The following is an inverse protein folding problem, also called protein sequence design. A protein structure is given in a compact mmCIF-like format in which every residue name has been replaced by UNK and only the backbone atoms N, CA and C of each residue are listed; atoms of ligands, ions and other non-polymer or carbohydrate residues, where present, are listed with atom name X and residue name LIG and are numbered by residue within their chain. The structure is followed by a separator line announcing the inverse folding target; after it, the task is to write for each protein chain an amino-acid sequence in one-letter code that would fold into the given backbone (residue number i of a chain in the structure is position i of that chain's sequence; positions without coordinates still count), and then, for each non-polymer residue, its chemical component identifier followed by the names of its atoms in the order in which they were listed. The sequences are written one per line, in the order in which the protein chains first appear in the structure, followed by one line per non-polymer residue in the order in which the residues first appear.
data_IF_772017616731
#
_entry.id   IF_772017616731
#
_cell.length_a   1.000
_cell.length_b   1.000
_cell.length_c   1.000
_cell.angle_alpha   90.00
_cell.angle_beta   90.00
_cell.angle_gamma   90.00
#
_symmetry.space_group_name_H-M   'P 1'
#
loop_
_entity.id
_entity.type
_entity.pdbx_description
1 polymer ?
#
# COMPACT_ATOMS: atom_id res chain seq x y z
N UNK A 1 25.30 -19.35 -33.12
CA UNK A 1 25.87 -18.05 -34.36
C UNK A 1 24.66 -17.07 -33.38
N UNK A 2 25.34 -15.93 -33.66
CA UNK A 2 25.07 -14.61 -32.68
C UNK A 2 24.45 -13.79 -33.97
N UNK A 3 23.18 -13.59 -34.06
CA UNK A 3 22.79 -12.74 -35.14
C UNK A 3 23.33 -11.29 -34.29
N UNK A 4 24.22 -10.61 -35.36
CA UNK A 4 24.61 -9.66 -34.95
C UNK A 4 23.42 -8.21 -34.96
N UNK A 5 23.12 -7.47 -33.92
CA UNK A 5 23.20 -6.71 -33.80
C UNK A 5 22.83 -5.29 -34.27
N UNK A 6 21.40 -4.99 -34.66
CA UNK A 6 21.49 -4.06 -36.11
C UNK A 6 21.82 -2.48 -35.87
N UNK A 7 22.84 -2.97 -35.10
CA UNK A 7 23.45 -1.58 -35.19
C UNK A 7 23.79 -0.51 -36.07
N UNK A 8 24.01 -1.68 -37.43
CA UNK A 8 24.63 -0.82 -38.80
C UNK A 8 23.48 -0.20 -39.39
N UNK A 9 22.58 -0.14 -39.42
CA UNK A 9 21.50 0.65 -40.47
C UNK A 9 20.96 2.22 -40.06
N UNK A 10 21.43 2.79 -39.12
CA UNK A 10 21.42 3.89 -38.98
C UNK A 10 22.92 5.31 -40.06
N UNK A 11 23.88 4.49 -40.29
CA UNK A 11 25.03 4.91 -41.25
C UNK A 11 24.51 5.06 -42.35
N UNK A 12 24.27 5.75 -43.20
CA UNK A 12 24.12 5.52 -44.86
C UNK A 12 25.29 5.27 -45.10
N UNK A 13 25.59 3.92 -46.08
CA UNK A 13 26.51 3.17 -46.26
C UNK A 13 27.59 3.65 -47.57
N UNK A 14 26.39 4.96 -48.04
CA UNK A 14 27.63 5.62 -48.94
C UNK A 14 27.71 6.72 -48.47
N UNK A 15 27.34 7.61 -47.77
CA UNK A 15 28.08 8.47 -46.66
C UNK A 15 28.47 8.64 -45.29
N UNK A 16 28.27 8.01 -44.93
CA UNK A 16 28.69 7.03 -43.75
C UNK A 16 28.55 8.28 -42.26
N UNK A 17 27.52 9.15 -42.87
CA UNK A 17 26.73 10.16 -42.05
C UNK A 17 25.74 9.47 -41.72
N UNK A 18 25.36 9.87 -39.92
CA UNK A 18 24.54 9.45 -39.35
C UNK A 18 23.08 10.12 -39.44
N UNK A 19 22.32 8.76 -40.47
CA UNK A 19 20.87 9.18 -40.56
C UNK A 19 20.01 9.26 -39.56
N UNK A 20 19.48 10.90 -39.57
CA UNK A 20 18.08 11.07 -38.63
C UNK A 20 17.08 9.35 -38.19
N UNK A 21 16.75 9.49 -37.07
CA UNK A 21 15.90 8.16 -36.69
C UNK A 21 14.85 8.35 -37.74
N UNK A 22 14.00 9.56 -38.06
CA UNK A 22 12.70 9.88 -38.51
C UNK A 22 12.84 9.67 -39.69
N UNK A 23 14.04 9.82 -40.66
CA UNK A 23 14.25 9.37 -42.24
C UNK A 23 14.73 7.63 -41.99
N UNK A 24 15.09 6.95 -40.93
CA UNK A 24 15.36 5.69 -40.76
C UNK A 24 13.93 4.74 -40.87
N UNK A 25 12.99 5.79 -40.04
CA UNK A 25 11.20 5.17 -40.03
C UNK A 25 10.83 5.11 -41.36
N UNK A 26 11.25 6.07 -42.42
CA UNK A 26 10.93 5.58 -44.08
C UNK A 26 11.55 4.67 -44.54
N UNK A 27 12.83 4.61 -43.80
CA UNK A 27 13.44 3.50 -44.89
C UNK A 27 13.03 1.87 -44.82
N UNK A 28 12.38 1.95 -43.30
CA UNK A 28 12.15 0.29 -42.70
C UNK A 28 10.79 0.41 -43.42
N UNK A 29 9.87 1.32 -43.13
CA UNK A 29 8.49 1.42 -43.45
C UNK A 29 7.82 1.50 -45.30
N UNK A 30 8.98 2.07 -46.13
CA UNK A 30 8.92 2.31 -47.37
C UNK A 30 8.95 1.43 -48.31
N UNK A 31 8.58 0.73 -49.02
CA UNK A 31 9.39 -0.14 -50.14
C UNK A 31 9.29 0.92 -51.34
N UNK A 32 11.22 1.24 -51.68
CA UNK A 32 10.98 2.02 -52.49
C UNK A 32 10.90 1.40 -53.98
N UNK A 33 10.77 0.01 -54.55
CA UNK A 33 10.58 -0.94 -55.77
C UNK A 33 9.24 -0.77 -55.86
N UNK A 34 8.33 -0.50 -55.10
CA UNK A 34 6.83 -0.33 -55.53
C UNK A 34 6.03 0.74 -54.97
N UNK A 35 6.77 1.66 -54.57
CA UNK A 35 6.57 2.77 -53.99
C UNK A 35 5.24 3.05 -53.16
N UNK A 36 5.64 1.85 -52.46
CA UNK A 36 4.19 1.70 -51.40
C UNK A 36 4.54 1.61 -49.77
N UNK A 37 3.96 2.23 -49.01
CA UNK A 37 3.97 1.84 -47.34
C UNK A 37 3.94 0.09 -47.16
N UNK A 38 4.44 -0.32 -46.33
CA UNK A 38 4.41 -1.42 -45.69
C UNK A 38 2.93 -1.57 -45.18
N UNK A 39 2.37 -0.77 -44.42
CA UNK A 39 0.92 -0.24 -43.96
C UNK A 39 0.44 0.70 -44.29
N UNK A 40 -0.93 0.83 -44.21
CA UNK A 40 -1.53 2.52 -44.21
C UNK A 40 -1.16 3.49 -42.61
N UNK A 41 -1.13 2.34 -41.54
CA UNK A 41 -1.09 3.14 -40.49
C UNK A 41 0.65 3.71 -40.36
N UNK A 42 1.74 3.25 -41.36
CA UNK A 42 3.04 3.51 -41.74
C UNK A 42 3.49 4.83 -42.15
N UNK A 43 2.15 4.86 -42.62
CA UNK A 43 2.26 6.66 -43.81
C UNK A 43 1.49 7.08 -42.71
N UNK A 44 0.28 7.35 -42.38
CA UNK A 44 -0.37 7.79 -40.73
C UNK A 44 1.18 8.61 -40.20
N UNK A 45 2.01 7.47 -39.51
CA UNK A 45 2.73 7.73 -38.47
C UNK A 45 4.11 8.42 -39.35
N UNK A 46 3.80 8.34 -40.39
CA UNK A 46 5.03 9.12 -41.17
C UNK A 46 4.71 10.69 -41.23
N UNK A 47 3.72 10.81 -41.81
CA UNK A 47 2.81 12.23 -41.97
C UNK A 47 2.90 13.13 -40.58
N UNK A 48 2.76 12.35 -39.49
CA UNK A 48 2.90 12.61 -38.19
C UNK A 48 4.06 12.94 -37.84
N UNK A 49 5.04 12.39 -38.10
CA UNK A 49 6.20 12.68 -37.79
C UNK A 49 7.21 13.81 -38.64
N UNK A 50 6.04 14.05 -39.42
CA UNK A 50 7.07 15.03 -40.99
C UNK A 50 5.94 16.71 -40.34
N UNK A 51 4.82 16.58 -39.64
CA UNK A 51 4.22 17.56 -39.58
C UNK A 51 4.76 18.41 -38.08
N UNK A 52 5.42 16.84 -37.15
CA UNK A 52 6.00 17.30 -35.71
C UNK A 52 7.71 18.12 -36.41
N UNK A 53 7.86 18.05 -37.25
CA UNK A 53 9.49 18.00 -37.50
C UNK A 53 9.23 19.15 -38.19
N UNK A 54 8.01 19.95 -38.45
CA UNK A 54 7.89 20.99 -39.19
C UNK A 54 7.20 22.14 -38.39
N UNK A 55 6.88 21.86 -37.29
CA UNK A 55 6.21 22.44 -35.85
C UNK A 55 7.40 23.10 -35.12
N UNK A 56 7.50 24.76 -35.12
CA UNK A 56 8.42 25.25 -33.58
C UNK A 56 7.55 24.69 -32.40
N UNK A 57 9.21 24.28 -31.36
CA UNK A 57 8.73 24.05 -29.73
C UNK A 57 8.36 25.66 -29.67
N UNK A 58 7.88 25.88 -28.49
CA UNK A 58 7.41 26.87 -27.71
C UNK A 58 8.60 27.79 -26.93
N UNK A 59 10.00 26.84 -27.33
CA UNK A 59 11.23 27.44 -27.02
C UNK A 59 11.98 27.98 -28.43
N UNK A 60 11.01 28.13 -29.49
CA UNK A 60 11.78 27.76 -31.10
C UNK A 60 12.84 27.33 -30.81
N UNK A 61 13.12 26.08 -30.33
CA UNK A 61 14.10 25.10 -30.59
C UNK A 61 13.13 23.83 -31.68
N UNK A 62 13.89 22.93 -32.19
CA UNK A 62 13.45 22.33 -33.08
C UNK A 62 13.71 21.00 -32.20
N UNK A 63 12.67 20.32 -32.11
CA UNK A 63 12.10 19.11 -31.47
C UNK A 63 13.17 17.76 -32.08
N UNK A 64 13.50 17.19 -31.31
CA UNK A 64 14.60 16.34 -31.49
C UNK A 64 14.05 15.16 -32.15
N UNK A 65 14.55 14.53 -33.00
CA UNK A 65 14.30 13.61 -34.08
C UNK A 65 13.59 12.42 -33.43
N UNK A 66 14.80 12.04 -32.05
CA UNK A 66 13.76 10.99 -30.98
C UNK A 66 12.85 11.42 -30.38
N UNK A 67 12.62 12.55 -29.86
CA UNK A 67 11.65 12.87 -29.43
C UNK A 67 10.45 13.06 -30.42
N UNK A 68 10.25 13.29 -31.59
CA UNK A 68 9.08 12.90 -32.40
C UNK A 68 9.33 11.98 -32.63
N UNK A 69 10.17 10.81 -32.50
CA UNK A 69 9.97 8.96 -33.00
C UNK A 69 9.19 8.62 -31.15
N UNK A 70 9.22 9.72 -30.73
CA UNK A 70 8.79 8.72 -29.33
C UNK A 70 7.30 9.20 -28.54
N UNK A 71 7.19 10.46 -29.55
CA UNK A 71 5.60 11.03 -29.20
C UNK A 71 4.68 10.60 -30.84
N UNK A 72 5.46 10.08 -31.63
CA UNK A 72 4.50 9.35 -32.53
C UNK A 72 4.35 8.18 -32.02
N UNK A 73 5.49 6.88 -32.12
CA UNK A 73 5.27 6.07 -31.62
C UNK A 73 5.00 5.39 -30.01
N UNK A 74 5.54 6.10 -28.93
CA UNK A 74 5.17 5.39 -27.76
C UNK A 74 7.00 5.07 -27.24
N UNK A 75 7.08 6.34 -26.30
CA UNK A 75 7.93 6.20 -25.43
C UNK A 75 9.00 4.55 -24.65
N UNK A 76 7.42 3.50 -24.73
CA UNK A 76 7.84 2.15 -24.41
C UNK A 76 7.86 1.52 -25.65
N UNK A 77 7.58 1.75 -27.29
CA UNK A 77 7.84 1.49 -28.16
C UNK A 77 9.24 0.48 -28.02
N UNK A 78 9.04 -0.68 -29.02
CA UNK A 78 10.62 -1.14 -29.15
C UNK A 78 11.23 -1.01 -30.30
N UNK A 79 10.78 -0.26 -30.56
CA UNK A 79 11.69 0.80 -31.72
C UNK A 79 12.87 1.87 -31.29
N UNK A 80 11.83 2.81 -30.26
CA UNK A 80 13.08 3.79 -29.46
C UNK A 80 14.14 2.59 -28.33
N UNK A 81 13.83 1.46 -28.20
CA UNK A 81 14.49 0.54 -26.99
C UNK A 81 15.77 -0.13 -28.45
N UNK A 82 14.92 -0.43 -29.14
CA UNK A 82 16.27 -1.18 -30.27
C UNK A 82 17.13 0.26 -30.74
N UNK A 83 17.09 1.17 -30.88
CA UNK A 83 17.91 2.11 -31.49
C UNK A 83 19.33 2.59 -30.52
N UNK A 84 19.05 1.54 -29.55
CA UNK A 84 20.19 1.33 -28.43
C UNK A 84 19.92 2.68 -27.57
N UNK A 85 19.11 3.27 -27.17
CA UNK A 85 18.32 4.28 -26.09
C UNK A 85 18.43 3.92 -24.99
N UNK A 86 18.19 2.89 -24.58
CA UNK A 86 18.09 1.47 -23.72
C UNK A 86 19.26 2.16 -22.56
N UNK A 87 18.97 2.06 -21.70
CA UNK A 87 19.92 2.26 -20.25
C UNK A 87 21.09 1.32 -20.77
N UNK A 88 22.22 1.61 -21.26
CA UNK A 88 23.66 0.81 -21.25
C UNK A 88 23.90 0.06 -19.73
N UNK A 89 23.55 -1.11 -19.86
CA UNK A 89 23.90 -2.07 -18.31
C UNK A 89 25.67 -1.50 -18.40
N UNK A 90 25.95 -0.82 -18.42
CA UNK A 90 27.71 -0.88 -18.27
C UNK A 90 27.96 -1.67 -16.89
N UNK A 91 28.27 -3.06 -17.25
CA UNK A 91 28.94 -3.85 -16.11
C UNK A 91 29.40 -2.87 -14.95
N UNK A 92 29.27 -3.13 -13.55
CA UNK A 92 29.68 -2.58 -12.36
C UNK A 92 31.42 -2.26 -12.68
N UNK A 93 32.32 -1.59 -12.57
CA UNK A 93 33.15 -1.51 -12.30
C UNK A 93 33.63 -2.17 -11.08
N UNK A 94 34.88 -3.25 -10.91
CA UNK A 94 35.00 -3.69 -9.43
C UNK A 94 35.35 -3.03 -8.33
N UNK A 95 34.80 -2.12 -8.06
CA UNK A 95 35.54 -0.74 -6.94
C UNK A 95 33.84 -0.56 -6.84
N UNK A 96 32.78 -0.54 -7.92
CA UNK A 96 31.44 -0.50 -7.51
C UNK A 96 30.55 -1.81 -6.86
N UNK A 97 31.29 -2.67 -7.36
CA UNK A 97 30.90 -3.99 -6.74
C UNK A 97 30.88 -4.31 -5.16
N UNK A 98 32.62 -3.76 -5.27
CA UNK A 98 33.28 -3.79 -3.78
C UNK A 98 32.04 -3.05 -2.42
N UNK A 99 31.96 -1.63 -3.42
CA UNK A 99 31.04 -0.47 -2.59
C UNK A 99 29.36 -1.26 -2.44
N UNK A 100 28.74 -1.50 -3.49
CA UNK A 100 27.98 -2.14 -3.47
C UNK A 100 27.54 -3.41 -2.40
N UNK A 101 28.82 -4.38 -2.29
CA UNK A 101 28.44 -5.07 -1.06
C UNK A 101 28.88 -5.18 0.01
N UNK A 102 29.71 -3.68 0.44
CA UNK A 102 29.58 -2.80 1.56
C UNK A 102 28.45 -2.56 2.28
N UNK A 103 28.22 -2.07 1.00
CA UNK A 103 26.31 -1.18 1.53
C UNK A 103 25.60 -2.51 1.85
N UNK A 104 25.89 -3.56 1.08
CA UNK A 104 24.54 -4.66 1.22
C UNK A 104 24.69 -5.09 2.95
N UNK A 105 25.52 -5.14 3.09
CA UNK A 105 26.75 -5.73 4.14
C UNK A 105 25.98 -4.91 5.48
N UNK A 106 25.86 -3.63 5.31
CA UNK A 106 25.39 -2.42 6.33
C UNK A 106 24.20 -2.76 6.60
N UNK A 107 23.70 -2.45 5.67
CA UNK A 107 21.62 -2.58 5.22
C UNK A 107 21.31 -3.97 6.21
N UNK A 108 21.98 -5.50 5.63
CA UNK A 108 21.54 -6.73 5.98
C UNK A 108 22.03 -6.59 7.80
N UNK A 109 23.09 -6.39 8.23
CA UNK A 109 23.33 -5.40 10.30
C UNK A 109 22.36 -4.71 10.32
N UNK A 110 21.91 -3.63 9.74
CA UNK A 110 20.66 -3.18 10.30
C UNK A 110 19.34 -3.78 10.24
N UNK A 111 18.98 -4.36 9.44
CA UNK A 111 17.98 -5.04 9.17
C UNK A 111 17.75 -6.13 10.24
N UNK A 112 18.75 -6.87 10.85
CA UNK A 112 19.03 -7.73 11.82
C UNK A 112 18.69 -7.11 13.30
N UNK A 113 19.51 -5.90 13.40
CA UNK A 113 19.25 -4.91 14.26
C UNK A 113 17.46 -4.44 14.59
N UNK A 114 17.29 -4.36 13.50
CA UNK A 114 15.78 -3.76 13.78
C UNK A 114 14.61 -5.36 14.08
N UNK A 115 14.98 -6.24 13.52
CA UNK A 115 14.80 -7.74 14.15
C UNK A 115 14.73 -7.95 15.72
N UNK A 116 15.67 -7.86 15.76
CA UNK A 116 16.09 -8.09 17.01
C UNK A 116 15.17 -7.11 17.97
N UNK A 117 15.08 -5.43 17.83
CA UNK A 117 14.43 -4.78 18.26
C UNK A 117 12.60 -4.92 18.57
N UNK A 118 12.53 -5.64 17.25
CA UNK A 118 10.98 -6.04 17.07
C UNK A 118 10.84 -7.02 17.76
N UNK A 119 11.33 -7.95 18.21
CA UNK A 119 11.16 -9.21 18.75
C UNK A 119 11.13 -8.49 20.42
N UNK A 120 12.08 -7.97 21.03
CA UNK A 120 12.22 -7.47 22.61
C UNK A 120 10.85 -6.81 22.39
N UNK A 121 10.34 -5.75 21.62
CA UNK A 121 9.01 -5.08 22.23
C UNK A 121 7.85 -6.08 21.85
N UNK A 122 8.18 -6.90 21.43
CA UNK A 122 7.04 -7.73 21.07
C UNK A 122 6.89 -8.63 22.70
N UNK A 123 7.78 -9.18 23.24
CA UNK A 123 8.50 -9.93 24.42
C UNK A 123 7.57 -9.07 25.44
N UNK A 124 8.56 -7.51 25.82
CA UNK A 124 7.97 -6.57 26.89
C UNK A 124 6.02 -6.43 26.63
N UNK A 125 5.16 -6.16 25.11
CA UNK A 125 4.09 -6.30 24.82
C UNK A 125 3.15 -7.18 25.40
N UNK A 126 4.07 -8.81 25.71
CA UNK A 126 3.41 -9.81 25.33
C UNK A 126 2.92 -10.12 27.28
N UNK A 127 4.20 -9.43 27.96
CA UNK A 127 4.38 -9.36 29.26
C UNK A 127 3.01 -8.43 30.37
N UNK A 128 3.31 -7.40 29.73
CA UNK A 128 2.56 -5.84 29.64
C UNK A 128 0.89 -6.64 29.91
N UNK A 129 0.67 -7.32 28.95
CA UNK A 129 -0.44 -7.69 28.54
C UNK A 129 -0.94 -9.04 29.64
N UNK A 130 -0.25 -9.79 29.95
CA UNK A 130 0.03 -10.72 30.93
C UNK A 130 -0.38 -10.31 32.02
N UNK A 131 0.63 -9.04 32.66
CA UNK A 131 0.29 -8.72 34.08
C UNK A 131 -1.18 -7.63 33.71
N UNK A 132 -1.43 -6.93 32.88
CA UNK A 132 -2.71 -6.06 32.62
C UNK A 132 -3.94 -7.31 32.78
N UNK A 133 -3.87 -8.15 32.35
CA UNK A 133 -4.86 -9.07 31.95
C UNK A 133 -5.10 -10.01 33.71
N UNK A 134 -3.73 -10.27 34.50
CA UNK A 134 -4.04 -10.62 35.64
C UNK A 134 -4.75 -9.63 36.64
N UNK A 135 -4.23 -8.20 36.47
CA UNK A 135 -4.59 -7.52 37.34
C UNK A 135 -6.20 -7.22 36.99
N UNK A 136 -6.54 -6.70 35.97
CA UNK A 136 -8.26 -6.83 35.28
C UNK A 136 -8.81 -7.68 36.26
N UNK A 137 -8.28 -9.81 35.93
CA UNK A 137 -8.82 -10.78 36.47
C UNK A 137 -9.01 -10.63 38.48
N UNK A 138 -7.77 -9.60 38.92
CA UNK A 138 -8.13 -9.75 40.47
C UNK A 138 -9.40 -8.67 40.47
N UNK A 139 -9.08 -7.95 40.02
CA UNK A 139 -9.92 -6.36 40.40
C UNK A 139 -11.30 -7.07 40.02
N UNK A 140 -11.72 -8.35 38.88
CA UNK A 140 -13.12 -8.68 38.74
C UNK A 140 -13.21 -9.37 39.63
N UNK A 141 -12.64 -10.21 40.30
CA UNK A 141 -12.88 -10.90 41.49
C UNK A 141 -13.28 -10.55 42.86
N UNK A 142 -12.54 -8.52 43.04
CA UNK A 142 -13.00 -8.27 44.35
C UNK A 142 -14.38 -7.53 44.14
N UNK A 143 -14.15 -7.24 42.66
CA UNK A 143 -15.75 -6.66 42.62
C UNK A 143 -16.82 -7.59 42.89
N UNK A 144 -16.89 -8.89 42.31
CA UNK A 144 -17.66 -10.18 42.34
C UNK A 144 -17.93 -10.49 44.23
N UNK A 145 -16.28 -10.97 44.73
CA UNK A 145 -16.98 -11.06 46.56
C UNK A 145 -17.75 -9.98 47.04
N UNK A 146 -17.36 -8.32 46.76
CA UNK A 146 -17.90 -7.31 47.19
C UNK A 146 -19.10 -7.57 47.13
N UNK A 147 -20.05 -7.67 45.94
CA UNK A 147 -20.99 -7.51 45.36
C UNK A 147 -21.91 -8.97 46.48
N UNK A 148 -21.11 -10.15 46.55
CA UNK A 148 -21.78 -11.40 46.95
C UNK A 148 -21.68 -11.31 48.42
N UNK A 149 -20.98 -10.19 48.89
CA UNK A 149 -20.80 -9.54 50.48
C UNK A 149 -22.03 -9.12 50.70
N UNK A 150 -22.02 -8.09 49.96
CA UNK A 150 -23.54 -7.13 49.99
C UNK A 150 -24.93 -8.22 50.33
N UNK A 151 -25.06 -8.82 48.89
CA UNK A 151 -26.14 -9.46 49.21
C UNK A 151 -26.10 -10.55 50.31
N UNK A 152 -25.46 -11.02 50.74
CA UNK A 152 -25.48 -11.81 52.01
C UNK A 152 -25.84 -10.63 53.17
N UNK A 153 -25.18 -9.38 53.09
CA UNK A 153 -25.36 -8.21 54.18
C UNK A 153 -27.28 -8.39 54.16
N UNK A 154 -27.61 -7.98 52.93
CA UNK A 154 -28.78 -8.00 52.19
C UNK A 154 -29.67 -8.47 53.24
N UNK A 155 -29.47 -10.21 52.67
CA UNK A 155 -29.98 -11.31 53.22
C UNK A 155 -30.06 -11.83 54.52
N UNK A 156 -29.23 -11.08 55.37
CA UNK A 156 -28.90 -11.24 56.74
C UNK A 156 -29.50 -9.89 57.50
N UNK A 157 -29.87 -8.84 56.93
CA UNK A 157 -31.34 -8.01 57.28
C UNK A 157 -32.30 -8.32 57.05
N UNK A 158 -32.67 -8.91 56.39
CA UNK A 158 -33.85 -8.82 55.40
C UNK A 158 -35.29 -9.85 56.35
N UNK A 159 -34.61 -10.68 57.18
CA UNK A 159 -35.39 -11.34 58.33
C UNK A 159 -35.77 -10.29 59.55
N UNK A 160 -34.40 -10.08 59.82
CA UNK A 160 -34.59 -8.56 60.75
C UNK A 160 -35.27 -7.83 60.51
N UNK A 161 -35.42 -7.39 59.44
CA UNK A 161 -36.65 -6.01 59.27
C UNK A 161 -37.91 -6.27 58.96
N UNK A 162 -38.31 -7.77 58.63
CA UNK A 162 -39.47 -8.72 58.54
C UNK A 162 -39.99 -8.52 59.47
N UNK A 163 -39.46 -9.30 60.67
CA UNK A 163 -39.33 -9.45 62.26
C UNK A 163 -39.78 -8.45 62.90
N UNK A 164 -39.25 -7.14 62.53
CA UNK A 164 -39.60 -5.70 63.43
C UNK A 164 -40.74 -5.15 62.70
N UNK A 165 -40.78 -5.65 61.53
CA UNK A 165 -42.15 -5.01 60.73
C UNK A 165 -43.59 -6.28 61.24
N UNK A 166 -43.34 -7.00 61.47
CA UNK A 166 -44.43 -8.28 62.30
C UNK A 166 -44.96 -7.93 63.23
N UNK A 167 -46.07 -7.06 63.01
CA UNK A 167 -46.99 -6.54 64.59
C UNK A 167 -47.92 -7.48 65.05
N UNK A 168 -47.89 -7.82 65.98
CA UNK A 168 -48.79 -8.87 66.24
C UNK A 168 -50.33 -8.64 65.82
N UNK A 169 -51.22 -9.17 65.19
CA UNK A 169 -52.10 -9.16 64.78
C UNK A 169 -52.42 -9.01 63.22
N UNK A 170 -51.28 -8.55 62.10
CA UNK A 170 -51.84 -8.64 60.93
C UNK A 170 -50.89 -10.08 59.93
N UNK A 171 -51.91 -11.19 59.92
CA UNK A 171 -51.56 -12.21 59.06
C UNK A 171 -51.47 -11.49 57.27
N UNK A 172 -50.27 -11.22 57.00
CA UNK A 172 -49.84 -10.90 55.79
C UNK A 172 -49.70 -12.38 55.16
N UNK A 173 -50.81 -12.79 54.39
CA UNK A 173 -50.67 -13.41 53.10
C UNK A 173 -49.75 -12.78 52.53
N UNK A 174 -48.74 -13.20 51.68
CA UNK A 174 -47.76 -13.10 51.03
C UNK A 174 -48.22 -12.43 49.55
N UNK A 175 -49.03 -11.85 49.43
CA UNK A 175 -50.35 -10.88 48.26
C UNK A 175 -50.26 -9.70 47.99
N UNK A 176 -50.08 -9.18 49.50
CA UNK A 176 -50.27 -7.43 49.46
C UNK A 176 -49.46 -6.71 49.56
N UNK A 177 -48.04 -6.98 50.14
CA UNK A 177 -47.27 -6.23 50.09
C UNK A 177 -46.57 -5.81 48.61
N UNK A 178 -46.32 -6.69 47.86
CA UNK A 178 -46.32 -6.24 46.32
C UNK A 178 -46.97 -5.37 45.78
N UNK A 179 -48.19 -5.12 46.14
CA UNK A 179 -49.36 -4.34 45.77
C UNK A 179 -49.15 -2.81 46.30
N UNK A 180 -48.59 -2.76 47.21
CA UNK A 180 -48.82 -1.24 47.98
C UNK A 180 -47.69 -0.82 47.43
N UNK A 181 -46.18 -1.22 47.39
CA UNK A 181 -45.07 -1.01 46.51
C UNK A 181 -45.17 -0.26 45.22
N UNK A 182 -45.88 -1.51 44.49
CA UNK A 182 -46.46 -0.88 43.16
C UNK A 182 -47.01 0.28 43.15
N UNK A 183 -48.37 0.57 44.07
CA UNK A 183 -49.10 1.36 43.79
C UNK A 183 -47.94 3.05 44.04
N UNK A 184 -47.13 2.95 45.13
CA UNK A 184 -46.40 3.90 45.50
C UNK A 184 -45.23 4.06 44.50
N UNK A 185 -44.71 3.12 44.13
CA UNK A 185 -43.92 3.62 42.78
C UNK A 185 -44.54 4.64 41.50
N UNK A 186 -45.71 3.75 41.21
CA UNK A 186 -46.58 4.39 40.19
C UNK A 186 -46.99 5.72 40.86
N UNK A 187 -47.02 6.64 41.72
CA UNK A 187 -47.10 7.49 42.19
C UNK A 187 -46.19 8.73 42.30
N UNK A 188 -44.79 8.24 42.12
CA UNK A 188 -43.44 8.94 42.36
C UNK A 188 -43.64 9.10 40.81
N UNK A 189 -43.79 8.86 40.08
CA UNK A 189 -43.32 8.62 38.27
C UNK A 189 -44.53 9.73 37.63
N UNK A 190 -45.95 10.52 38.40
CA UNK A 190 -46.59 11.16 37.38
C UNK A 190 -46.15 12.69 38.15
#
# INVERSE_FOLDING_TARGET
MRKQSNMHQMQNPETGEQRGEVDHYKDVHYRERSGTWVHPLALERWEAMQLMRSQPTADNTQQSELEIISNVLGSRSGYVRGLGHGAKLMAPSRTSRAAMKAELMRHNEKNQHLQLQLEELRHEMKESRAVMEAEITRRTEEIRLHQERQERQMQEMFPSLSTQLQVPGFSTTSQTWYDIIFHWIIYLES
#
